data_IF_749951247305
#
_entry.id   IF_749951247305
#
_cell.length_a   1.000
_cell.length_b   1.000
_cell.length_c   1.000
_cell.angle_alpha   90.00
_cell.angle_beta   90.00
_cell.angle_gamma   90.00
#
_symmetry.space_group_name_H-M   'P 1'
#
loop_
_entity.id
_entity.type
_entity.pdbx_description
1 polymer ?
#
# COMPACT_ATOMS: atom_id res chain seq x y z
N UNK A 1 -80.89 -10.50 -6.84
CA UNK A 1 -81.42 -8.86 -6.52
C UNK A 1 -80.05 -8.53 -5.63
N UNK A 2 -79.59 -7.16 -6.36
CA UNK A 2 -78.07 -6.97 -6.26
C UNK A 2 -77.46 -6.22 -5.26
N UNK A 3 -76.06 -5.68 -5.35
CA UNK A 3 -74.99 -5.29 -4.56
C UNK A 3 -74.31 -5.80 -3.19
N UNK A 4 -73.37 -5.50 -2.56
CA UNK A 4 -72.13 -4.73 -3.16
C UNK A 4 -70.07 -5.64 -2.94
N UNK A 5 -69.31 -5.82 -2.90
CA UNK A 5 -68.74 -4.49 -3.73
C UNK A 5 -67.33 -4.51 -3.33
N UNK A 6 -66.23 -4.85 -2.97
CA UNK A 6 -65.06 -4.61 -2.77
C UNK A 6 -63.75 -5.34 -3.51
N UNK A 7 -63.02 -4.94 -4.47
CA UNK A 7 -61.88 -4.34 -4.55
C UNK A 7 -60.45 -4.24 -3.76
N UNK A 8 -59.76 -5.31 -3.76
CA UNK A 8 -59.05 -4.86 -5.22
C UNK A 8 -57.59 -4.24 -4.03
N UNK A 9 -56.48 -4.83 -4.08
CA UNK A 9 -55.12 -3.86 -3.88
C UNK A 9 -54.72 -3.17 -2.12
N UNK A 10 -53.92 -4.00 -1.68
CA UNK A 10 -52.91 -3.21 -0.51
C UNK A 10 -52.17 -4.41 -0.95
N UNK A 11 -50.87 -3.56 -0.54
CA UNK A 11 -50.49 -2.09 -1.13
C UNK A 11 -49.24 -2.20 -1.43
N UNK A 12 -49.22 -1.45 -2.49
CA UNK A 12 -47.74 -1.39 -3.58
C UNK A 12 -47.01 0.61 -2.53
N UNK A 13 -46.72 0.11 -1.29
CA UNK A 13 -46.27 1.60 -1.84
C UNK A 13 -44.34 1.20 -1.12
N UNK A 14 -43.43 1.33 -1.75
CA UNK A 14 -42.01 1.52 -1.54
C UNK A 14 -41.89 2.62 -1.36
N UNK A 15 -40.89 2.69 -0.29
CA UNK A 15 -39.83 3.48 0.10
C UNK A 15 -38.67 2.50 0.03
N UNK A 16 -37.63 2.31 -0.82
CA UNK A 16 -36.64 3.01 -0.63
C UNK A 16 -36.08 3.43 0.27
N UNK A 17 -35.34 2.63 1.42
CA UNK A 17 -34.51 2.33 1.94
C UNK A 17 -33.45 3.72 1.62
N UNK A 18 -33.55 4.90 2.11
CA UNK A 18 -32.94 5.39 1.70
C UNK A 18 -31.51 5.47 2.46
N UNK A 19 -30.33 5.20 1.61
CA UNK A 19 -28.96 4.55 1.89
C UNK A 19 -27.79 5.65 2.37
N UNK A 20 -28.36 6.44 3.48
CA UNK A 20 -27.75 7.53 3.55
C UNK A 20 -26.70 7.40 3.86
N UNK A 21 -25.77 7.92 2.37
CA UNK A 21 -24.24 7.94 2.26
C UNK A 21 -23.42 8.69 3.97
N UNK A 22 -23.47 7.93 4.69
CA UNK A 22 -22.84 8.57 5.87
C UNK A 22 -21.35 8.53 5.41
N UNK A 23 -20.89 10.00 5.25
CA UNK A 23 -19.55 10.15 4.98
C UNK A 23 -19.32 10.09 6.09
N UNK A 24 -18.21 9.04 5.96
CA UNK A 24 -17.52 8.62 7.78
C UNK A 24 -16.23 9.69 7.58
N UNK A 25 -16.44 10.25 8.83
CA UNK A 25 -15.33 11.54 9.46
C UNK A 25 -13.88 11.24 8.56
N UNK A 26 -13.39 12.51 8.16
CA UNK A 26 -12.12 12.71 7.74
C UNK A 26 -10.93 12.42 9.10
N UNK A 27 -11.17 11.47 9.48
CA UNK A 27 -9.81 10.91 10.61
C UNK A 27 -8.59 11.15 10.00
N UNK A 28 -8.13 11.23 9.22
CA UNK A 28 -6.78 11.64 8.75
C UNK A 28 -6.38 12.54 9.68
N UNK A 29 -5.27 12.68 10.19
CA UNK A 29 -3.96 13.67 11.27
C UNK A 29 -3.47 14.38 9.91
N UNK A 30 -3.50 15.78 9.69
CA UNK A 30 -2.17 16.17 9.00
C UNK A 30 -1.21 16.11 9.81
N UNK A 31 -0.07 15.91 9.58
CA UNK A 31 1.35 15.57 9.71
C UNK A 31 2.01 16.95 9.70
N UNK A 32 2.17 17.84 10.59
CA UNK A 32 3.18 19.47 10.55
C UNK A 32 4.80 18.94 10.50
N UNK A 33 4.86 19.03 9.39
CA UNK A 33 6.29 19.27 9.16
C UNK A 33 6.93 21.07 8.68
N UNK A 34 8.08 21.06 9.63
CA UNK A 34 9.10 22.37 8.97
C UNK A 34 9.32 22.26 7.29
N UNK A 35 9.04 23.41 6.60
CA UNK A 35 9.11 22.96 5.54
C UNK A 35 10.54 22.49 4.85
N UNK A 36 11.09 22.59 5.39
CA UNK A 36 13.05 21.61 4.64
C UNK A 36 12.30 19.98 5.19
N UNK A 37 12.14 19.65 6.07
CA UNK A 37 11.27 18.13 5.90
C UNK A 37 10.62 17.58 5.47
N UNK A 38 9.23 18.77 5.47
CA UNK A 38 8.82 18.19 4.07
C UNK A 38 9.05 18.51 2.77
N UNK A 39 9.63 18.82 2.13
CA UNK A 39 10.66 18.83 1.30
C UNK A 39 11.18 17.25 1.26
N UNK A 40 12.23 17.26 1.74
CA UNK A 40 12.98 16.14 1.93
C UNK A 40 11.83 15.01 2.43
N UNK A 41 10.80 14.66 2.97
CA UNK A 41 10.08 13.42 2.75
C UNK A 41 9.90 13.32 1.36
N UNK A 42 8.98 14.39 0.71
CA UNK A 42 9.15 14.43 -0.76
C UNK A 42 9.77 13.96 -1.90
N UNK A 43 11.27 14.51 -1.12
CA UNK A 43 12.19 13.74 -2.25
C UNK A 43 12.09 12.17 -1.97
N UNK A 44 12.03 11.93 -0.80
CA UNK A 44 12.40 10.31 -0.03
C UNK A 44 11.19 9.92 -1.27
N UNK A 45 9.98 10.09 -1.23
CA UNK A 45 8.91 9.27 -1.72
C UNK A 45 8.48 9.14 -3.34
N UNK A 46 9.33 10.22 -3.24
CA UNK A 46 9.25 9.92 -5.21
C UNK A 46 10.77 9.39 -5.60
N UNK A 47 11.82 9.06 -4.55
CA UNK A 47 12.66 8.21 -4.99
C UNK A 47 12.05 6.93 -4.47
N UNK A 48 11.95 6.20 -3.33
CA UNK A 48 11.18 5.06 -3.38
C UNK A 48 10.23 4.62 -4.71
N UNK A 49 9.35 5.48 -5.40
CA UNK A 49 8.94 5.18 -6.77
C UNK A 49 10.13 4.96 -7.72
N UNK A 50 11.03 5.53 -7.59
CA UNK A 50 12.19 5.39 -9.08
C UNK A 50 12.74 3.94 -8.37
N UNK A 51 12.84 3.83 -6.97
CA UNK A 51 13.47 2.31 -6.58
C UNK A 51 12.54 1.35 -7.31
N UNK A 52 11.16 1.21 -7.03
CA UNK A 52 10.27 0.03 -7.32
C UNK A 52 9.87 0.47 -8.96
N UNK A 53 10.54 1.06 -9.79
CA UNK A 53 10.64 0.97 -11.02
C UNK A 53 12.02 0.39 -11.74
N UNK A 54 13.01 0.72 -11.03
CA UNK A 54 14.27 0.34 -11.60
C UNK A 54 13.95 -1.65 -10.84
N UNK A 55 13.60 -2.09 -9.31
CA UNK A 55 13.72 -3.23 -9.22
C UNK A 55 12.59 -4.02 -10.01
N UNK A 56 11.28 -3.08 -10.59
CA UNK A 56 10.04 -4.28 -11.53
C UNK A 56 11.06 -4.52 -13.22
N UNK A 57 11.74 -3.48 -13.22
CA UNK A 57 12.66 -3.45 -14.28
C UNK A 57 13.97 -4.63 -14.44
N UNK A 58 14.37 -4.57 -13.24
CA UNK A 58 15.30 -5.70 -13.15
C UNK A 58 14.95 -7.20 -12.88
N UNK A 59 13.78 -7.05 -12.28
CA UNK A 59 12.93 -9.09 -12.73
C UNK A 59 12.36 -8.97 -13.77
N UNK A 60 11.92 -7.83 -14.33
CA UNK A 60 11.39 -8.18 -16.22
C UNK A 60 12.62 -8.66 -16.87
N UNK A 61 13.87 -8.35 -16.31
CA UNK A 61 15.04 -8.60 -17.03
C UNK A 61 15.55 -10.12 -16.54
N UNK A 62 15.37 -10.22 -15.88
CA UNK A 62 15.16 -11.92 -15.16
C UNK A 62 16.60 -11.75 -13.95
N UNK A 63 16.94 -10.65 -14.14
CA UNK A 63 18.06 -10.12 -12.79
C UNK A 63 17.56 -9.93 -11.47
N UNK A 64 16.96 -11.20 -10.63
CA UNK A 64 16.58 -11.25 -9.16
C UNK A 64 17.60 -10.51 -8.22
N UNK A 65 18.73 -11.12 -8.87
CA UNK A 65 19.89 -10.06 -7.21
C UNK A 65 19.83 -8.69 -7.76
N UNK A 66 19.70 -7.97 -8.90
CA UNK A 66 19.71 -6.85 -8.63
C UNK A 66 18.80 -6.06 -8.24
N UNK A 67 17.26 -6.95 -8.45
CA UNK A 67 16.23 -6.48 -7.92
C UNK A 67 16.06 -6.18 -6.12
N UNK A 68 16.93 -7.43 -6.37
CA UNK A 68 17.06 -7.74 -4.65
C UNK A 68 18.06 -6.84 -3.89
N UNK A 69 18.93 -6.02 -4.33
CA UNK A 69 20.23 -5.21 -3.91
C UNK A 69 19.36 -3.79 -3.68
N UNK A 70 18.29 -3.42 -5.50
CA UNK A 70 17.79 -2.54 -5.04
C UNK A 70 17.12 -1.80 -3.91
N UNK A 71 16.66 -2.96 -3.67
CA UNK A 71 14.88 -3.45 -2.43
C UNK A 71 16.00 -2.61 -1.30
N UNK A 72 17.01 -3.54 -0.86
CA UNK A 72 17.70 -3.48 0.62
C UNK A 72 17.92 -1.92 0.31
N UNK A 73 18.66 -1.45 -0.45
CA UNK A 73 19.31 -0.23 -0.56
C UNK A 73 18.72 0.85 -0.53
N UNK A 74 17.83 0.91 -1.31
CA UNK A 74 16.38 2.01 -1.45
C UNK A 74 15.38 2.02 -0.94
N UNK A 75 15.08 1.00 -0.63
CA UNK A 75 13.45 0.61 0.44
C UNK A 75 14.05 0.03 1.98
N UNK A 76 15.35 -0.73 2.27
CA UNK A 76 15.20 -2.45 2.91
C UNK A 76 15.57 -1.02 4.64
N UNK A 77 15.47 -2.00 5.63
CA UNK A 77 16.22 -1.68 6.80
C UNK A 77 17.23 -0.62 6.72
N UNK A 78 18.37 -1.33 5.75
CA UNK A 78 19.59 -0.27 5.78
C UNK A 78 19.54 0.49 5.24
N UNK A 79 18.36 1.44 4.50
CA UNK A 79 18.38 2.66 4.01
C UNK A 79 17.31 3.84 4.88
N UNK A 80 17.48 3.52 5.86
CA UNK A 80 16.50 4.18 7.12
C UNK A 80 17.37 5.45 7.47
N UNK A 81 18.78 5.60 7.46
CA UNK A 81 19.37 6.65 7.55
C UNK A 81 19.71 7.38 6.23
N UNK A 82 19.67 7.33 5.18
CA UNK A 82 20.03 7.66 3.87
C UNK A 82 18.49 8.70 3.98
N UNK A 83 17.41 8.25 4.08
CA UNK A 83 15.73 8.78 4.62
C UNK A 83 15.93 9.69 5.43
N UNK A 84 17.09 10.11 6.27
CA UNK A 84 16.79 10.69 7.71
C UNK A 84 15.62 10.37 9.09
N UNK A 85 15.25 9.11 8.97
CA UNK A 85 14.17 8.37 9.63
C UNK A 85 13.94 8.98 11.09
N UNK A 86 15.09 8.99 11.94
CA UNK A 86 15.26 9.49 13.35
C UNK A 86 15.07 10.84 13.35
N UNK A 87 14.97 11.70 12.01
CA UNK A 87 14.62 13.06 12.12
C UNK A 87 13.27 13.23 12.28
N UNK A 88 12.71 12.82 11.21
CA UNK A 88 11.17 12.52 10.95
C UNK A 88 10.35 11.74 11.86
N UNK A 89 10.78 10.89 12.64
CA UNK A 89 10.20 9.82 13.41
C UNK A 89 9.67 10.70 15.23
N UNK A 90 10.13 11.98 15.20
CA UNK A 90 9.85 12.92 16.49
C UNK A 90 8.21 13.83 15.66
N UNK A 91 8.03 13.44 14.62
CA UNK A 91 6.73 14.35 13.94
C UNK A 91 5.38 12.77 13.58
N UNK A 92 6.07 12.34 13.63
CA UNK A 92 5.28 11.09 12.93
C UNK A 92 4.35 10.70 13.81
N UNK A 93 2.64 10.42 14.02
CA UNK A 93 1.92 9.62 14.54
C UNK A 93 2.47 8.50 14.90
N UNK A 94 1.58 7.37 15.95
CA UNK A 94 2.70 5.97 16.14
C UNK A 94 1.88 5.56 14.43
N UNK A 95 0.70 5.49 14.29
CA UNK A 95 0.47 4.74 13.43
C UNK A 95 0.95 4.57 12.19
N UNK A 96 1.38 6.18 11.82
CA UNK A 96 1.95 6.33 10.15
C UNK A 96 3.72 5.91 10.71
N UNK A 97 3.98 6.19 11.76
CA UNK A 97 5.22 5.70 11.45
C UNK A 97 5.19 3.92 11.97
N UNK A 98 4.31 3.45 12.38
CA UNK A 98 4.36 1.63 12.21
C UNK A 98 4.09 1.39 10.45
N UNK A 99 3.58 2.20 10.00
CA UNK A 99 3.46 1.93 8.40
C UNK A 99 4.40 2.05 7.70
N UNK A 100 5.41 3.29 7.39
CA UNK A 100 7.10 3.51 6.92
C UNK A 100 7.87 2.23 7.42
N UNK A 101 7.79 2.04 9.14
CA UNK A 101 8.89 1.16 9.04
C UNK A 101 8.60 -0.45 8.80
N UNK A 102 6.91 -0.99 8.43
CA UNK A 102 6.30 -2.10 7.86
C UNK A 102 6.82 -1.85 6.86
N UNK A 103 6.66 -0.90 5.61
CA UNK A 103 7.05 -0.82 4.41
C UNK A 103 8.85 -0.99 4.54
N UNK A 104 9.67 -0.55 5.19
CA UNK A 104 10.96 -0.78 5.08
C UNK A 104 11.57 -2.52 5.24
N UNK A 105 10.96 -3.29 6.52
CA UNK A 105 10.57 -4.61 6.48
C UNK A 105 10.28 -5.39 5.71
N UNK A 106 9.38 -4.60 4.93
CA UNK A 106 8.80 -5.40 3.50
C UNK A 106 9.61 -5.61 2.03
N UNK A 107 10.46 -4.64 1.95
CA UNK A 107 11.34 -4.32 1.41
C UNK A 107 12.64 -5.41 1.84
N UNK A 108 13.13 -5.39 3.10
CA UNK A 108 14.44 -6.28 3.39
C UNK A 108 13.90 -7.85 3.20
N UNK A 109 12.37 -7.99 3.39
CA UNK A 109 11.79 -9.80 3.40
C UNK A 109 11.70 -9.41 1.81
N UNK A 110 11.82 -8.57 0.84
CA UNK A 110 11.93 -9.07 -0.33
C UNK A 110 12.80 -9.72 -1.09
N UNK A 111 14.44 -9.46 -0.52
CA UNK A 111 15.96 -9.78 -0.62
C UNK A 111 15.51 -11.31 -0.32
N UNK A 112 15.46 -11.64 0.62
CA UNK A 112 15.23 -13.20 0.83
C UNK A 112 13.74 -14.17 -0.06
N UNK A 113 12.86 -13.41 0.01
CA UNK A 113 11.79 -14.55 -1.04
C UNK A 113 12.48 -14.19 -2.53
N UNK A 114 12.84 -13.66 -2.93
CA UNK A 114 13.86 -12.72 -4.51
C UNK A 114 15.22 -13.68 -4.45
N UNK A 115 15.77 -14.19 -3.38
CA UNK A 115 16.93 -15.16 -3.45
C UNK A 115 16.54 -16.35 -3.45
N UNK A 116 15.74 -16.93 -2.55
CA UNK A 116 15.08 -18.20 -2.14
C UNK A 116 14.08 -18.69 -3.73
N UNK A 117 13.37 -17.63 -4.54
CA UNK A 117 12.83 -17.86 -5.55
C UNK A 117 13.94 -18.29 -6.77
N UNK A 118 14.86 -17.98 -6.95
CA UNK A 118 16.10 -17.43 -8.30
C UNK A 118 17.23 -19.56 -7.56
N UNK A 119 16.70 -20.22 -6.23
CA UNK A 119 17.13 -21.22 -5.86
C UNK A 119 16.10 -22.32 -6.12
N UNK A 120 15.18 -21.83 -6.75
CA UNK A 120 13.98 -23.11 -6.66
C UNK A 120 14.10 -24.00 -8.37
N UNK A 121 14.09 -24.41 -8.48
CA UNK A 121 14.30 -25.13 -9.85
C UNK A 121 12.92 -24.97 -10.35
N UNK A 122 12.51 -23.97 -11.74
CA UNK A 122 11.39 -23.20 -12.11
C UNK A 122 10.64 -24.78 -12.79
N UNK A 123 9.31 -24.90 -12.86
CA UNK A 123 8.43 -25.85 -13.48
C UNK A 123 9.49 -26.42 -14.80
N UNK A 124 9.87 -25.63 -15.83
CA UNK A 124 10.51 -25.95 -17.04
C UNK A 124 11.83 -26.87 -16.53
N UNK A 125 12.05 -26.69 -15.39
CA UNK A 125 13.44 -27.59 -15.07
C UNK A 125 12.87 -28.62 -14.14
N UNK A 126 11.66 -29.33 -13.65
CA UNK A 126 11.51 -30.09 -13.16
C UNK A 126 10.76 -31.13 -13.71
N UNK A 127 10.77 -30.78 -15.32
CA UNK A 127 9.99 -31.43 -16.45
C UNK A 127 10.94 -32.49 -17.29
N UNK A 128 12.17 -32.09 -16.68
CA UNK A 128 13.27 -33.21 -17.49
C UNK A 128 14.17 -34.17 -16.74
#
# INVERSE_FOLDING_TARGET
MPKSGLIIALSLVLPLLWTGNTRAADERELVKLPAMMQAHMLANMRDHLVALDAMLMALAEGNVDKAAKLAESRLGMSSLELHGAAHMAKFMPKAMAAIGTRMHHAASRFVIAARNAELEPGLEAQHK
#
